data_IF_950612768142
#
_entry.id   IF_950612768142
#
_cell.length_a   1.000
_cell.length_b   1.000
_cell.length_c   1.000
_cell.angle_alpha   90.00
_cell.angle_beta   90.00
_cell.angle_gamma   90.00
#
_symmetry.space_group_name_H-M   'P 1'
#
loop_
_entity.id
_entity.type
_entity.pdbx_description
1 polymer ?
#
# COMPACT_ATOMS: atom_id res chain seq x y z
N UNK A 1 -0.50 -78.70 -9.84
CA UNK A 1 -1.58 -77.06 -10.75
C UNK A 1 -2.73 -76.80 -10.06
N UNK A 2 -2.83 -76.06 -9.17
CA UNK A 2 -3.41 -75.10 -8.98
C UNK A 2 -4.88 -74.53 -9.55
N UNK A 3 -5.53 -74.02 -10.09
CA UNK A 3 -6.79 -74.05 -10.41
C UNK A 3 -6.86 -72.59 -9.59
N UNK A 4 -6.53 -71.46 -10.16
CA UNK A 4 -7.35 -70.79 -9.00
C UNK A 4 -9.00 -70.56 -9.74
N UNK A 5 -9.63 -69.88 -8.62
CA UNK A 5 -10.88 -69.95 -8.78
C UNK A 5 -11.54 -68.70 -9.46
N UNK A 6 -12.09 -68.40 -10.58
CA UNK A 6 -12.74 -67.32 -11.14
C UNK A 6 -13.17 -65.91 -10.16
N UNK A 7 -13.56 -66.59 -9.10
CA UNK A 7 -13.89 -65.60 -7.86
C UNK A 7 -12.89 -64.78 -7.16
N UNK A 8 -11.76 -64.96 -6.96
CA UNK A 8 -10.76 -64.10 -6.77
C UNK A 8 -9.74 -63.63 -7.46
N UNK A 9 -10.40 -63.84 -9.03
CA UNK A 9 -9.42 -62.82 -9.75
C UNK A 9 -10.73 -61.44 -9.67
N UNK A 10 -11.86 -61.69 -9.78
CA UNK A 10 -13.24 -60.83 -9.91
C UNK A 10 -12.81 -59.91 -8.79
N UNK A 11 -12.65 -60.21 -7.71
CA UNK A 11 -12.66 -59.73 -6.59
C UNK A 11 -11.01 -58.90 -6.31
N UNK A 12 -10.02 -59.31 -6.52
CA UNK A 12 -9.04 -58.25 -6.40
C UNK A 12 -9.06 -57.07 -7.83
N UNK A 13 -9.42 -57.76 -8.82
CA UNK A 13 -10.05 -56.21 -9.90
C UNK A 13 -10.79 -55.33 -9.25
N UNK A 14 -11.54 -55.82 -8.72
CA UNK A 14 -12.75 -54.46 -7.87
C UNK A 14 -12.07 -53.59 -6.57
N UNK A 15 -11.11 -54.40 -6.12
CA UNK A 15 -10.11 -54.01 -4.84
C UNK A 15 -9.00 -52.69 -5.40
N UNK A 16 -8.39 -53.14 -6.76
CA UNK A 16 -7.89 -52.25 -6.90
C UNK A 16 -8.50 -51.29 -8.02
N UNK A 17 -9.70 -51.61 -8.61
CA UNK A 17 -10.51 -50.13 -8.94
C UNK A 17 -10.87 -49.26 -8.31
N UNK A 18 -11.09 -49.86 -6.66
CA UNK A 18 -11.62 -48.76 -6.04
C UNK A 18 -10.42 -48.30 -5.33
N UNK A 19 -9.19 -48.79 -4.91
CA UNK A 19 -8.00 -48.11 -4.62
C UNK A 19 -7.76 -46.67 -5.38
N UNK A 20 -7.90 -46.58 -6.94
CA UNK A 20 -7.31 -45.43 -8.04
C UNK A 20 -8.63 -44.36 -7.96
N UNK A 21 -9.41 -44.53 -6.88
CA UNK A 21 -11.03 -43.98 -7.22
C UNK A 21 -10.86 -42.73 -5.69
N UNK A 22 -10.07 -42.69 -4.93
CA UNK A 22 -9.77 -41.77 -4.43
C UNK A 22 -9.69 -40.38 -4.26
N UNK A 23 -10.10 -39.03 -4.59
CA UNK A 23 -10.78 -38.11 -4.97
C UNK A 23 -9.81 -37.77 -3.95
N UNK A 24 -8.46 -37.54 -4.07
CA UNK A 24 -7.36 -36.30 -3.28
C UNK A 24 -8.02 -35.00 -3.41
N UNK A 25 -8.85 -35.29 -1.99
CA UNK A 25 -9.47 -33.96 -1.39
C UNK A 25 -8.07 -33.47 -1.15
N UNK A 26 -7.46 -32.46 -2.00
CA UNK A 26 -6.67 -31.43 -1.99
C UNK A 26 -7.42 -30.48 -0.85
N UNK A 27 -7.57 -30.72 0.33
CA UNK A 27 -7.73 -29.57 1.76
C UNK A 27 -6.79 -28.48 0.88
N UNK A 28 -7.11 -27.86 -0.21
CA UNK A 28 -6.28 -26.67 -0.26
C UNK A 28 -7.13 -25.45 0.01
N UNK A 29 -7.35 -25.50 1.09
CA UNK A 29 -8.04 -23.72 2.17
C UNK A 29 -6.73 -23.34 2.47
N UNK A 30 -5.36 -23.64 1.58
CA UNK A 30 -4.49 -22.40 1.68
C UNK A 30 -4.64 -21.44 1.02
N UNK A 31 -6.05 -20.29 1.36
CA UNK A 31 -6.37 -19.08 1.00
C UNK A 31 -5.01 -18.33 1.80
N UNK A 32 -3.75 -18.21 1.42
CA UNK A 32 -3.09 -17.30 1.83
C UNK A 32 -3.38 -15.86 2.24
N UNK A 33 -2.79 -15.34 3.37
CA UNK A 33 -4.02 -14.71 3.81
C UNK A 33 -3.57 -13.33 3.01
N UNK A 34 -4.71 -12.77 2.32
CA UNK A 34 -4.99 -11.87 1.44
C UNK A 34 -3.67 -10.77 2.13
N UNK A 35 -2.76 -10.48 1.45
CA UNK A 35 -1.77 -9.52 1.87
C UNK A 35 -2.39 -8.36 2.27
N UNK A 36 -3.05 -8.26 3.51
CA UNK A 36 -3.81 -6.61 3.85
C UNK A 36 -2.07 -6.17 3.95
N UNK A 37 -1.81 -4.90 2.80
CA UNK A 37 -0.54 -4.32 2.80
C UNK A 37 -1.03 -3.46 4.14
N UNK A 38 0.10 -2.71 5.30
CA UNK A 38 -0.77 -2.56 6.35
C UNK A 38 -1.07 -0.79 5.87
N UNK A 39 -1.98 0.05 6.28
CA UNK A 39 -2.43 0.89 6.06
C UNK A 39 -1.49 2.50 5.09
N UNK A 40 -1.28 2.99 4.52
CA UNK A 40 -0.09 4.22 3.94
C UNK A 40 0.49 4.83 5.64
N UNK A 41 1.82 4.71 6.10
CA UNK A 41 2.37 5.96 6.59
C UNK A 41 2.44 6.93 6.37
N UNK A 42 1.64 7.88 6.98
CA UNK A 42 1.80 9.12 7.02
C UNK A 42 2.85 9.84 8.09
N UNK A 43 4.08 10.47 7.28
CA UNK A 43 4.94 10.92 8.06
C UNK A 43 4.74 12.52 7.78
N UNK A 44 4.47 13.53 8.82
CA UNK A 44 4.86 14.72 8.81
C UNK A 44 6.41 15.16 8.31
N UNK A 45 6.64 15.73 7.23
CA UNK A 45 7.62 16.28 6.94
C UNK A 45 7.65 17.79 6.99
N UNK A 46 8.17 18.19 8.16
CA UNK A 46 8.54 19.79 8.69
C UNK A 46 8.93 20.35 7.83
N UNK A 47 10.12 20.01 6.86
CA UNK A 47 10.86 20.74 5.60
C UNK A 47 10.22 20.85 4.54
N UNK A 48 9.33 20.45 4.38
CA UNK A 48 8.09 20.78 3.29
C UNK A 48 6.83 21.24 3.83
N UNK A 49 6.85 22.06 4.53
CA UNK A 49 6.05 21.88 5.75
C UNK A 49 5.96 23.47 6.00
N UNK A 50 5.29 25.05 5.90
CA UNK A 50 5.22 25.92 7.11
C UNK A 50 3.59 25.85 7.42
N UNK A 51 3.73 26.60 8.47
CA UNK A 51 2.40 27.12 9.19
C UNK A 51 2.27 28.38 9.94
N UNK A 52 1.74 29.33 10.20
CA UNK A 52 1.56 30.26 11.15
C UNK A 52 1.68 29.64 12.62
N UNK A 53 1.98 29.99 13.58
CA UNK A 53 2.47 31.51 13.58
C UNK A 53 4.10 31.44 13.29
N UNK A 54 4.62 32.39 12.47
CA UNK A 54 5.91 32.23 12.07
C UNK A 54 6.52 32.84 13.12
N UNK A 55 7.47 32.30 14.01
CA UNK A 55 8.46 33.39 14.82
C UNK A 55 9.29 33.80 14.34
N UNK A 56 9.49 35.29 14.36
CA UNK A 56 10.11 36.45 14.15
C UNK A 56 10.22 36.34 12.53
N UNK A 57 9.72 37.09 11.76
CA UNK A 57 10.00 37.11 10.04
C UNK A 57 10.58 38.39 9.92
N UNK A 58 11.84 37.96 11.19
CA UNK A 58 12.98 38.92 10.08
C UNK A 58 13.55 38.63 8.91
N UNK A 59 13.50 39.54 7.42
CA UNK A 59 14.32 39.40 7.07
C UNK A 59 13.70 38.73 5.49
N UNK A 60 12.18 38.47 6.15
CA UNK A 60 11.30 38.06 4.72
C UNK A 60 11.38 36.58 4.45
N UNK A 61 12.12 36.01 5.93
CA UNK A 61 12.50 33.93 5.43
C UNK A 61 11.63 33.34 5.81
N UNK A 62 10.89 32.70 4.85
CA UNK A 62 10.23 31.26 5.80
C UNK A 62 11.14 29.91 5.66
N UNK A 63 11.27 29.01 7.03
CA UNK A 63 12.16 28.32 7.13
C UNK A 63 12.29 27.08 5.48
N UNK A 64 13.13 26.92 5.06
CA UNK A 64 13.58 25.80 3.90
C UNK A 64 13.24 26.44 2.77
N UNK A 65 12.50 27.72 2.98
CA UNK A 65 11.68 27.63 1.44
C UNK A 65 12.57 29.50 0.88
N UNK A 66 12.54 29.45 -0.48
CA UNK A 66 13.10 30.46 -1.08
C UNK A 66 11.88 31.50 -0.79
N UNK A 67 11.68 32.97 -0.52
CA UNK A 67 10.79 33.60 -0.81
C UNK A 67 11.31 34.45 -2.19
N UNK A 68 10.21 34.43 -3.41
CA UNK A 68 10.82 35.21 -4.42
C UNK A 68 9.99 36.16 -4.83
N UNK A 69 9.58 37.01 -5.59
CA UNK A 69 8.95 38.40 -6.48
C UNK A 69 8.34 38.96 -5.41
N UNK A 70 7.45 38.77 -5.45
CA UNK A 70 6.13 39.90 -4.68
C UNK A 70 5.60 39.21 -3.83
N UNK A 71 6.47 37.87 -3.06
CA UNK A 71 5.76 37.16 -1.85
C UNK A 71 5.93 37.61 -0.14
N UNK A 72 5.25 38.12 0.08
CA UNK A 72 5.19 38.69 1.87
C UNK A 72 5.27 38.03 2.57
N UNK A 73 5.81 37.77 3.38
CA UNK A 73 5.96 36.78 4.89
C UNK A 73 5.61 37.35 6.17
N UNK A 74 4.46 37.30 6.75
CA UNK A 74 3.78 37.74 8.10
C UNK A 74 4.03 36.91 9.19
N UNK A 75 3.51 37.01 10.08
CA UNK A 75 3.98 36.41 11.51
C UNK A 75 2.42 35.37 11.50
N UNK A 76 1.79 35.55 10.28
CA UNK A 76 0.74 34.37 10.75
C UNK A 76 0.38 33.72 9.19
N UNK A 77 0.52 34.24 8.00
CA UNK A 77 0.56 34.20 6.78
C UNK A 77 1.59 34.22 5.74
N UNK A 78 2.17 33.76 4.49
CA UNK A 78 2.32 34.15 3.46
C UNK A 78 1.61 34.86 2.79
N UNK A 79 1.91 35.59 2.18
CA UNK A 79 1.14 36.30 1.13
C UNK A 79 1.67 36.15 -0.48
N UNK A 80 1.16 34.96 -0.67
CA UNK A 80 1.84 35.00 -2.15
C UNK A 80 2.01 35.93 -3.34
N UNK A 81 0.74 36.49 -3.82
CA UNK A 81 1.01 37.91 -4.51
C UNK A 81 0.22 38.68 -3.65
N UNK A 82 -0.02 40.32 -3.81
CA UNK A 82 -1.03 41.34 -3.00
C UNK A 82 -2.49 41.51 -3.96
N UNK A 83 -3.45 42.10 -3.93
CA UNK A 83 -4.48 42.33 -4.78
C UNK A 83 -3.90 43.38 -5.70
N UNK A 84 -2.97 43.74 -6.26
CA UNK A 84 -1.95 44.74 -7.27
C UNK A 84 -1.90 43.98 -8.78
N UNK A 85 -2.49 44.58 -9.61
CA UNK A 85 -2.36 44.10 -11.29
C UNK A 85 -1.06 43.44 -11.86
N UNK A 86 -1.07 42.57 -12.15
CA UNK A 86 0.62 42.50 -13.05
C UNK A 86 1.52 41.90 -11.57
N UNK A 87 1.17 41.37 -10.32
CA UNK A 87 1.87 40.69 -9.65
C UNK A 87 2.39 39.14 -9.80
N UNK A 88 3.35 38.87 -9.29
CA UNK A 88 3.87 37.69 -9.11
C UNK A 88 4.67 36.90 -7.65
N UNK A 89 4.22 35.84 -7.46
CA UNK A 89 5.26 36.11 -6.03
C UNK A 89 4.96 34.33 -6.02
N UNK A 90 6.39 33.61 -5.62
CA UNK A 90 6.22 31.85 -5.28
C UNK A 90 6.96 32.29 -4.11
N UNK A 91 7.42 30.69 -3.26
CA UNK A 91 7.79 30.09 -2.15
C UNK A 91 8.25 28.83 -2.15
#
# INVERSE_FOLDING_TARGET
MLVVPNTLITSLLIALGTLTCIPVIAAQDDAAPAAVSPPPTFRHEYKWSFKGPLDRPENNKVPFWDVVESAMVSEREVRLVPSVNNRKGSV
#
